data_IF_462088716899
#
_entry.id   IF_462088716899
#
_cell.length_a   1.000
_cell.length_b   1.000
_cell.length_c   1.000
_cell.angle_alpha   90.00
_cell.angle_beta   90.00
_cell.angle_gamma   90.00
#
_symmetry.space_group_name_H-M   'P 1'
#
loop_
_entity.id
_entity.type
_entity.pdbx_description
1 polymer ?
#
# COMPACT_ATOMS: atom_id res chain seq x y z
N UNK A 1 -13.70 -2.85 -2.73
CA UNK A 1 -13.01 -1.87 -1.87
C UNK A 1 -12.77 -1.86 -0.77
N UNK A 2 -11.95 -0.29 -0.85
CA UNK A 2 -11.20 0.30 0.83
C UNK A 2 -10.65 -0.93 1.83
N UNK A 3 -10.17 -2.28 0.59
CA UNK A 3 -8.81 -3.19 0.86
C UNK A 3 -7.78 -2.29 0.21
N UNK A 4 -7.10 -2.24 0.99
CA UNK A 4 -5.26 -1.80 0.65
C UNK A 4 -3.86 -2.26 0.78
N UNK A 5 -3.09 -2.63 -0.24
CA UNK A 5 -2.43 -3.01 0.21
C UNK A 5 -0.98 -1.95 0.45
N UNK A 6 -0.22 -1.79 1.52
CA UNK A 6 0.87 -0.42 1.92
C UNK A 6 2.13 -1.02 1.97
N UNK A 7 3.19 -0.04 1.99
CA UNK A 7 4.54 -0.43 2.66
C UNK A 7 5.02 -0.32 4.03
N UNK A 8 5.61 -1.31 4.35
CA UNK A 8 6.08 -1.17 5.89
C UNK A 8 6.58 0.75 6.22
N UNK A 9 6.91 1.02 6.98
CA UNK A 9 7.77 2.48 7.83
C UNK A 9 6.70 3.62 7.49
N UNK A 10 5.50 3.42 7.26
CA UNK A 10 4.97 4.94 7.23
C UNK A 10 3.35 4.61 8.61
N UNK A 11 3.50 4.54 9.87
CA UNK A 11 2.51 4.28 11.28
C UNK A 11 1.64 5.18 10.95
N UNK A 12 1.90 6.42 10.34
CA UNK A 12 1.13 7.70 10.93
C UNK A 12 -0.03 7.64 9.21
N UNK A 13 0.31 7.31 8.17
CA UNK A 13 -0.20 7.27 6.96
C UNK A 13 -1.39 5.97 7.43
N UNK A 14 -0.77 4.20 7.68
CA UNK A 14 -1.67 3.58 8.30
C UNK A 14 -2.95 4.10 9.25
N UNK A 15 -2.61 4.22 10.04
CA UNK A 15 -3.58 4.90 11.28
C UNK A 15 -4.60 5.85 10.51
N UNK A 16 -4.23 6.78 9.80
CA UNK A 16 -5.12 7.41 8.69
C UNK A 16 -5.94 6.86 7.88
N UNK A 17 -5.32 5.76 6.90
CA UNK A 17 -6.59 5.23 6.40
C UNK A 17 -7.28 4.28 7.09
N UNK A 18 -7.01 3.49 8.13
CA UNK A 18 -7.62 3.01 8.95
C UNK A 18 -8.94 3.79 9.52
N UNK A 19 -8.52 5.06 10.29
CA UNK A 19 -9.61 6.11 10.20
C UNK A 19 -10.55 6.00 9.14
N UNK A 20 -10.23 6.21 8.02
CA UNK A 20 -11.32 6.38 7.45
C UNK A 20 -11.72 5.05 7.18
N UNK A 21 -11.76 3.95 7.57
CA UNK A 21 -12.28 2.86 7.38
C UNK A 21 -11.99 1.53 6.30
N UNK A 22 -10.29 1.50 6.27
CA UNK A 22 -9.84 0.92 5.68
C UNK A 22 -9.33 -0.19 6.07
N UNK A 23 -9.84 -1.40 5.33
CA UNK A 23 -8.80 -2.76 5.77
C UNK A 23 -6.94 -2.63 5.42
N UNK A 24 -6.08 -2.39 5.75
CA UNK A 24 -4.63 -2.24 5.28
C UNK A 24 -3.69 -3.39 5.66
N UNK A 25 -3.44 -3.94 4.57
CA UNK A 25 -2.40 -4.92 4.48
C UNK A 25 -0.98 -4.69 4.41
N UNK A 26 0.08 -4.61 5.18
CA UNK A 26 1.31 -4.46 5.45
C UNK A 26 2.23 -5.05 4.26
N UNK A 27 2.99 -4.92 3.62
CA UNK A 27 4.45 -5.87 3.42
C UNK A 27 5.54 -5.16 3.41
N UNK A 28 6.88 -5.83 3.90
CA UNK A 28 8.06 -5.66 3.94
C UNK A 28 8.44 -5.15 2.20
N UNK A 29 9.17 -3.87 1.63
CA UNK A 29 9.23 -3.77 0.60
C UNK A 29 10.59 -2.78 0.20
N UNK A 30 11.80 -2.70 0.93
CA UNK A 30 12.45 -1.93 1.20
C UNK A 30 13.65 -1.71 -0.04
N UNK A 31 13.64 -2.79 -0.65
CA UNK A 31 14.26 -3.58 -2.23
C UNK A 31 13.22 -3.13 -3.02
N UNK A 32 12.12 -3.14 -3.08
CA UNK A 32 11.15 -3.39 -4.09
C UNK A 32 11.06 -1.31 -4.47
N UNK A 33 10.97 -0.96 -3.45
CA UNK A 33 10.35 0.01 -3.81
C UNK A 33 10.88 1.29 -3.14
N UNK A 34 12.00 1.37 -1.93
CA UNK A 34 12.71 2.40 -1.43
C UNK A 34 13.96 2.64 -2.55
N UNK A 35 14.20 1.30 -3.07
CA UNK A 35 15.76 2.04 -3.87
C UNK A 35 15.42 2.40 -5.11
N UNK A 36 14.18 2.23 -5.69
CA UNK A 36 13.41 2.45 -6.67
C UNK A 36 12.09 2.96 -6.64
N UNK A 37 11.70 4.45 -6.02
CA UNK A 37 11.02 5.15 -5.66
C UNK A 37 8.76 5.30 -6.49
N UNK A 38 8.83 3.78 -5.30
CA UNK A 38 7.85 2.93 -6.45
C UNK A 38 6.83 2.40 -5.50
N UNK A 39 5.72 3.31 -5.03
CA UNK A 39 4.88 1.99 -4.62
C UNK A 39 3.92 1.18 -5.02
N UNK A 40 3.43 0.30 -3.76
CA UNK A 40 2.63 -1.15 -4.65
C UNK A 40 2.00 -0.84 -5.85
N UNK A 41 1.30 0.57 -5.87
CA UNK A 41 0.37 0.44 -7.02
C UNK A 41 1.59 0.77 -8.33
N UNK A 42 2.77 1.39 -8.38
CA UNK A 42 3.34 1.32 -9.87
C UNK A 42 3.81 -0.23 -10.11
N UNK A 43 3.76 -1.14 -9.19
CA UNK A 43 3.91 -2.82 -8.91
C UNK A 43 2.86 -3.35 -9.71
N UNK A 44 1.56 -2.70 -10.13
CA UNK A 44 0.12 -3.28 -10.42
C UNK A 44 -0.11 -2.82 -11.74
N UNK A 45 -0.79 -3.55 -12.88
CA UNK A 45 -1.16 -3.33 -13.88
C UNK A 45 -3.02 -4.10 -13.77
N UNK A 46 -3.89 -3.52 -13.52
CA UNK A 46 -5.25 -4.01 -13.34
C UNK A 46 -5.67 -4.41 -14.44
N UNK A 47 -5.69 -5.98 -14.96
CA UNK A 47 -6.83 -5.72 -16.12
C UNK A 47 -7.90 -5.86 -16.01
N UNK A 48 -8.55 -6.05 -14.73
CA UNK A 48 -10.04 -6.74 -14.27
C UNK A 48 -10.19 -5.69 -13.12
N UNK A 49 -11.29 -5.05 -12.40
CA UNK A 49 -11.97 -4.67 -10.89
C UNK A 49 -13.43 -4.65 -11.16
N UNK A 50 -13.92 -5.34 -9.83
CA UNK A 50 -15.42 -5.49 -9.47
C UNK A 50 -15.71 -4.22 -8.87
#
# INVERSE_FOLDING_TARGET
>A
PHKIIAVAGFPKTKAAMEAAGCTVEIFEADALCIACEGGPTCLTRPILRQ
#
